data_IF_559009646298
#
_entry.id   IF_559009646298
#
_cell.length_a   1.000
_cell.length_b   1.000
_cell.length_c   1.000
_cell.angle_alpha   90.00
_cell.angle_beta   90.00
_cell.angle_gamma   90.00
#
_symmetry.space_group_name_H-M   'P 1'
#
loop_
_entity.id
_entity.type
_entity.pdbx_description
1 polymer ?
#
# COMPACT_ATOMS: atom_id res chain seq x y z
N UNK A 1 -14.99 -9.60 15.21
CA UNK A 1 -13.70 -10.09 14.54
C UNK A 1 -12.62 -8.80 15.18
N UNK A 2 -12.09 -9.59 16.49
CA UNK A 2 -11.41 -9.34 17.49
C UNK A 2 -10.20 -8.53 16.46
N UNK A 3 -9.74 -7.46 16.68
CA UNK A 3 -8.27 -7.48 16.04
C UNK A 3 -7.14 -6.45 16.99
N UNK A 4 -6.02 -6.29 16.87
CA UNK A 4 -4.93 -5.71 18.05
C UNK A 4 -4.03 -5.11 17.25
N UNK A 5 -3.73 -4.14 17.64
CA UNK A 5 -2.18 -3.55 17.29
C UNK A 5 -1.38 -4.40 17.38
N UNK A 6 -0.73 -3.95 16.61
CA UNK A 6 0.72 -4.93 16.38
C UNK A 6 2.23 -4.60 17.22
N UNK A 7 2.50 -5.83 18.12
CA UNK A 7 3.49 -5.48 19.34
C UNK A 7 4.45 -6.25 18.78
N UNK A 8 5.75 -5.26 18.05
CA UNK A 8 7.08 -5.97 17.64
C UNK A 8 7.50 -7.63 18.20
N UNK A 9 7.67 -7.20 20.14
CA UNK A 9 8.14 -7.99 20.54
C UNK A 9 7.35 -9.45 20.79
N UNK A 10 6.55 -9.19 20.30
CA UNK A 10 5.14 -10.84 20.60
C UNK A 10 5.42 -11.01 19.19
N UNK A 11 4.83 -10.18 18.09
CA UNK A 11 4.38 -10.66 16.53
C UNK A 11 5.20 -11.07 15.55
N UNK A 12 6.37 -10.00 15.89
CA UNK A 12 7.38 -10.17 14.78
C UNK A 12 8.06 -11.41 14.18
N UNK A 13 7.72 -12.55 14.64
CA UNK A 13 8.01 -13.70 14.12
C UNK A 13 6.81 -14.10 13.17
N UNK A 14 5.63 -13.97 14.02
CA UNK A 14 4.59 -14.31 12.60
C UNK A 14 4.92 -12.99 11.61
N UNK A 15 4.73 -12.03 11.79
CA UNK A 15 5.04 -11.47 10.86
C UNK A 15 5.85 -11.65 9.29
N UNK A 16 7.67 -12.46 10.06
CA UNK A 16 7.91 -12.43 8.74
C UNK A 16 7.69 -13.91 8.66
N UNK A 17 7.17 -14.75 9.53
CA UNK A 17 6.08 -16.15 8.71
C UNK A 17 5.63 -15.89 7.60
N UNK A 18 4.22 -14.84 7.85
CA UNK A 18 3.70 -14.39 6.82
C UNK A 18 4.43 -13.93 5.95
N UNK A 19 5.13 -13.32 5.97
CA UNK A 19 5.83 -12.64 4.33
C UNK A 19 7.09 -13.85 3.95
N UNK A 20 7.43 -15.14 4.64
CA UNK A 20 8.08 -15.99 3.51
C UNK A 20 6.95 -16.72 3.24
N UNK A 21 5.87 -16.98 3.74
CA UNK A 21 4.64 -17.61 3.07
C UNK A 21 4.22 -17.37 1.92
N UNK A 22 4.14 -15.51 1.85
CA UNK A 22 3.23 -15.21 0.59
C UNK A 22 4.77 -14.48 -0.58
N UNK A 23 6.10 -14.97 -0.28
CA UNK A 23 7.33 -14.62 -0.82
C UNK A 23 7.62 -13.08 -1.00
N UNK A 24 7.10 -12.55 0.10
CA UNK A 24 7.44 -10.96 0.33
C UNK A 24 9.39 -10.42 0.50
N UNK A 25 9.48 -11.67 1.37
CA UNK A 25 10.58 -11.96 2.04
C UNK A 25 11.67 -13.10 1.91
N UNK A 26 13.05 -13.14 1.64
CA UNK A 26 13.53 -14.58 1.46
C UNK A 26 15.13 -14.54 2.40
N UNK A 27 15.33 -13.18 3.10
CA UNK A 27 16.70 -13.11 3.11
C UNK A 27 16.83 -12.52 5.05
N UNK A 28 17.48 -12.52 5.74
CA UNK A 28 16.96 -11.72 7.04
C UNK A 28 17.65 -10.12 6.68
N UNK A 29 18.59 -10.08 5.38
CA UNK A 29 18.11 -8.29 5.44
C UNK A 29 16.71 -8.12 5.30
N UNK A 30 16.25 -8.94 4.34
CA UNK A 30 14.85 -8.32 4.21
C UNK A 30 13.56 -8.17 5.75
N UNK A 31 14.00 -9.34 6.02
CA UNK A 31 13.52 -9.00 7.90
C UNK A 31 13.55 -7.61 8.51
N UNK A 32 14.92 -7.44 8.38
CA UNK A 32 14.89 -6.22 8.70
C UNK A 32 14.96 -4.96 8.56
N UNK A 33 14.79 -5.06 7.25
CA UNK A 33 13.83 -4.00 6.08
C UNK A 33 12.93 -3.92 6.90
N UNK A 34 11.84 -4.94 6.86
CA UNK A 34 10.46 -4.91 6.76
C UNK A 34 10.24 -4.84 8.42
N UNK A 35 11.22 -4.91 9.35
CA UNK A 35 10.96 -4.52 10.61
C UNK A 35 10.98 -2.85 10.81
N UNK A 36 11.74 -2.00 10.12
CA UNK A 36 12.06 -0.60 10.08
C UNK A 36 10.94 0.03 9.42
N UNK A 37 10.19 -0.74 8.25
CA UNK A 37 8.78 -0.79 7.90
C UNK A 37 7.95 -0.24 8.87
N UNK A 38 7.85 -1.62 9.76
CA UNK A 38 6.51 -1.81 10.28
C UNK A 38 6.80 -0.90 11.89
N UNK A 39 7.84 -0.30 12.20
CA UNK A 39 8.35 1.17 13.25
C UNK A 39 7.92 2.04 12.40
N UNK A 40 7.47 2.30 11.43
CA UNK A 40 6.97 3.42 10.85
C UNK A 40 5.44 3.47 10.19
N UNK A 41 5.15 1.96 10.87
CA UNK A 41 3.44 2.21 10.24
C UNK A 41 2.53 2.27 11.91
N UNK A 42 1.19 2.26 11.27
CA UNK A 42 0.34 1.88 12.24
C UNK A 42 0.17 0.38 11.90
N UNK A 43 -0.11 -0.42 12.70
CA UNK A 43 -0.13 -1.91 12.32
C UNK A 43 -1.26 -2.56 12.86
N UNK A 44 -2.10 -2.88 12.22
CA UNK A 44 -3.15 -3.99 13.26
C UNK A 44 -2.89 -5.52 12.58
N UNK A 45 -2.81 -6.20 13.88
CA UNK A 45 -2.97 -7.96 13.93
C UNK A 45 -4.11 -8.24 13.54
N UNK A 46 -4.42 -9.64 13.45
CA UNK A 46 -5.76 -10.87 14.16
C UNK A 46 -5.16 -11.86 14.18
N UNK A 47 -5.49 -12.10 15.34
CA UNK A 47 -5.11 -13.76 15.61
C UNK A 47 -6.08 -14.85 15.48
N UNK A 48 -5.22 -15.67 14.77
CA UNK A 48 -5.54 -17.11 15.21
C UNK A 48 -5.05 -18.13 15.93
N UNK A 49 -5.77 -19.11 16.29
CA UNK A 49 -5.05 -19.59 17.56
C UNK A 49 -4.54 -19.09 18.61
N UNK A 50 -4.21 -17.68 18.81
CA UNK A 50 -3.37 -16.98 19.55
C UNK A 50 -2.21 -16.19 19.20
N UNK A 51 -2.19 -16.90 17.83
CA UNK A 51 -0.96 -16.41 16.98
C UNK A 51 -1.32 -15.22 15.63
N UNK A 52 -0.26 -14.24 15.30
CA UNK A 52 -1.31 -13.61 14.08
C UNK A 52 -0.89 -14.46 13.19
N UNK A 53 -1.97 -13.97 11.97
CA UNK A 53 -2.45 -15.04 11.10
C UNK A 53 -2.67 -13.89 9.70
N UNK A 54 -2.77 -12.71 10.02
CA UNK A 54 -3.35 -11.58 9.04
C UNK A 54 -2.97 -9.87 9.61
N UNK A 55 -2.30 -9.54 8.83
CA UNK A 55 -1.49 -7.99 8.92
C UNK A 55 -2.09 -6.71 8.02
N UNK A 56 -2.08 -5.90 8.80
CA UNK A 56 -2.61 -4.86 7.89
C UNK A 56 -1.93 -3.58 8.17
N UNK A 57 -1.06 -2.50 7.61
CA UNK A 57 -0.43 -1.78 7.65
C UNK A 57 -0.57 0.09 6.82
N UNK A 58 -0.41 0.84 7.57
CA UNK A 58 -0.80 2.14 7.17
C UNK A 58 0.16 3.31 7.76
N UNK A 59 0.89 3.90 6.69
CA UNK A 59 1.58 5.16 6.46
C UNK A 59 0.97 6.92 6.23
N UNK A 60 0.74 7.47 7.34
CA UNK A 60 0.62 8.63 7.08
C UNK A 60 1.13 9.71 5.94
N UNK A 61 0.33 10.52 5.46
CA UNK A 61 0.98 11.36 4.12
C UNK A 61 -0.02 12.24 3.87
N UNK A 62 0.61 12.70 2.73
CA UNK A 62 -0.03 13.47 2.10
C UNK A 62 -0.24 13.27 0.35
N UNK A 63 -1.25 13.49 0.29
CA UNK A 63 -1.46 13.17 -1.59
C UNK A 63 -1.49 15.01 -2.24
N UNK A 64 -1.52 14.96 -3.05
CA UNK A 64 -1.66 16.66 -3.54
C UNK A 64 -2.95 16.54 -4.51
N UNK A 65 -3.99 17.02 -4.31
CA UNK A 65 -5.54 17.03 -5.41
C UNK A 65 -5.45 18.37 -5.81
N UNK A 66 -5.47 18.09 -7.27
CA UNK A 66 -5.07 19.79 -7.77
C UNK A 66 -3.96 20.57 -7.28
N UNK A 67 -4.43 21.99 -6.94
CA UNK A 67 -3.79 22.68 -5.82
C UNK A 67 -3.83 22.95 -4.18
N UNK A 68 -4.46 21.71 -3.75
CA UNK A 68 -4.70 21.42 -2.55
C UNK A 68 -3.84 20.01 -1.55
N UNK A 69 -3.50 20.09 -0.94
CA UNK A 69 -2.83 18.52 0.06
C UNK A 69 -3.52 18.23 0.44
N UNK A 70 -3.68 17.12 0.30
CA UNK A 70 -5.11 16.56 1.27
C UNK A 70 -4.26 15.26 2.53
N UNK A 71 -4.66 14.93 3.82
CA UNK A 71 -3.81 13.94 4.55
C UNK A 71 -4.77 12.66 3.83
N UNK A 72 -3.46 11.74 3.65
CA UNK A 72 -3.36 10.52 2.95
C UNK A 72 -3.09 9.52 4.20
N UNK A 73 -3.46 8.29 3.98
CA UNK A 73 -3.58 7.34 4.85
C UNK A 73 -2.89 6.03 3.60
N UNK A 74 -1.69 5.59 3.54
CA UNK A 74 -0.94 5.01 2.99
C UNK A 74 -0.89 3.16 3.09
N UNK A 75 -2.16 3.46 2.85
CA UNK A 75 -2.68 1.02 2.69
C UNK A 75 -1.36 0.63 2.30
N UNK A 76 -0.65 -0.47 2.89
CA UNK A 76 0.52 -1.17 2.75
C UNK A 76 0.17 -2.27 4.03
N UNK A 77 1.60 -3.62 3.42
CA UNK A 77 1.53 -4.51 3.80
C UNK A 77 0.62 -5.91 4.35
N UNK A 78 -1.30 -5.50 3.41
CA UNK A 78 -1.74 -6.54 3.51
C UNK A 78 -2.05 -7.71 2.96
N UNK A 79 -1.53 -8.89 4.36
CA UNK A 79 -0.59 -9.76 4.14
C UNK A 79 -1.39 -11.23 5.09
N UNK A 80 -1.81 -11.91 4.54
CA UNK A 80 -2.12 -13.13 5.18
C UNK A 80 -1.72 -14.54 4.58
N UNK A 81 -2.08 -15.03 6.07
CA UNK A 81 -0.64 -16.47 5.86
C UNK A 81 -2.14 -17.89 5.26
N UNK A 82 -0.84 -18.59 4.53
CA UNK A 82 -1.81 -20.03 4.04
C UNK A 82 -3.30 -20.13 4.97
N UNK A 83 -3.24 -20.72 6.33
CA UNK A 83 -4.36 -20.80 7.03
C UNK A 83 -5.62 -19.90 6.87
N UNK A 84 -5.24 -18.63 7.15
CA UNK A 84 -6.28 -17.72 7.18
C UNK A 84 -6.88 -16.79 6.00
N UNK A 85 -6.36 -17.48 4.92
CA UNK A 85 -6.41 -17.00 3.75
C UNK A 85 -8.27 -17.52 3.63
N UNK A 86 -9.03 -16.95 2.25
CA UNK A 86 -10.54 -17.19 2.07
C UNK A 86 -11.00 -16.90 3.60
N UNK A 87 -10.78 -16.61 4.72
CA UNK A 87 -11.71 -16.35 5.74
C UNK A 87 -12.26 -15.02 5.70
N UNK A 88 -12.26 -14.00 4.56
CA UNK A 88 -12.47 -12.72 4.72
C UNK A 88 -11.64 -11.44 6.13
N UNK A 89 -10.87 -12.14 6.74
CA UNK A 89 -10.07 -11.88 7.81
C UNK A 89 -9.24 -10.51 7.03
N UNK A 90 -8.45 -10.41 5.63
CA UNK A 90 -7.28 -9.32 5.43
C UNK A 90 -8.65 -8.33 5.28
N UNK A 91 -9.84 -8.45 4.55
CA UNK A 91 -10.80 -6.97 4.20
C UNK A 91 -10.96 -6.73 5.42
N UNK A 92 -11.41 -7.35 6.58
CA UNK A 92 -12.09 -6.72 7.38
C UNK A 92 -11.13 -6.02 8.08
N UNK A 93 -10.06 -6.51 8.10
CA UNK A 93 -9.02 -5.85 8.68
C UNK A 93 -8.12 -4.51 8.12
N UNK A 94 -7.93 -4.63 7.17
CA UNK A 94 -8.37 -3.12 5.89
C UNK A 94 -9.18 -2.52 6.44
N UNK A 95 -10.49 -2.80 6.58
CA UNK A 95 -11.50 -2.11 6.58
C UNK A 95 -11.12 -1.56 8.20
N UNK A 96 -10.85 -1.91 9.07
CA UNK A 96 -10.34 -1.77 10.45
C UNK A 96 -9.46 -0.36 10.19
N UNK A 97 -8.72 -0.58 9.52
CA UNK A 97 -7.27 0.28 9.89
C UNK A 97 -7.62 1.06 8.54
N UNK A 98 -8.41 1.34 8.16
CA UNK A 98 -9.15 2.67 7.24
C UNK A 98 -10.05 3.43 8.25
N UNK A 99 -10.75 3.05 8.87
CA UNK A 99 -11.48 3.41 9.83
C UNK A 99 -10.69 4.30 10.76
N UNK A 100 -10.04 3.23 11.77
CA UNK A 100 -8.51 4.31 12.43
C UNK A 100 -8.07 5.28 12.23
N UNK A 101 -7.18 4.92 10.73
CA UNK A 101 -6.84 6.03 10.03
C UNK A 101 -8.14 7.42 10.08
N UNK A 102 -8.68 7.09 9.60
CA UNK A 102 -10.07 8.09 9.28
C UNK A 102 -10.31 8.45 10.77
N UNK A 103 -9.94 7.55 11.63
CA UNK A 103 -10.39 8.93 13.34
C UNK A 103 -9.69 10.00 13.65
N UNK A 104 -8.06 9.58 12.45
CA UNK A 104 -6.80 10.12 12.84
C UNK A 104 -6.97 11.45 12.01
N UNK A 105 -7.92 11.63 11.12
CA UNK A 105 -8.23 12.57 10.18
C UNK A 105 -7.87 12.24 8.84
N UNK A 106 -6.76 11.30 8.30
CA UNK A 106 -7.03 10.93 6.89
C UNK A 106 -8.12 10.97 5.94
N UNK A 107 -7.70 12.44 5.14
CA UNK A 107 -9.15 12.38 4.19
C UNK A 107 -9.22 11.47 3.46
N UNK A 108 -7.93 10.49 2.81
CA UNK A 108 -7.90 10.09 1.85
C UNK A 108 -7.06 8.65 1.97
N UNK A 109 -7.93 7.05 1.53
CA UNK A 109 -6.61 6.22 1.76
C UNK A 109 -6.05 5.93 0.23
N UNK A 110 -4.85 5.14 0.01
CA UNK A 110 -4.64 5.02 -0.96
C UNK A 110 -3.43 3.84 -0.63
N UNK A 111 -3.33 2.93 -2.04
CA UNK A 111 -2.92 1.58 -1.82
C UNK A 111 -2.06 1.02 -3.24
N UNK A 112 -1.22 0.40 -3.72
CA UNK A 112 -0.48 -0.44 -4.48
C UNK A 112 -1.23 -1.83 -4.62
N UNK A 113 -2.40 -2.15 -5.59
CA UNK A 113 -3.31 -2.91 -6.12
C UNK A 113 -2.44 -4.44 -6.32
N UNK A 114 -2.96 -5.57 -5.95
CA UNK A 114 -2.16 -6.88 -5.93
C UNK A 114 -3.54 -7.45 -6.72
N UNK A 115 -4.70 -7.27 -6.18
CA UNK A 115 -5.69 -8.09 -6.64
C UNK A 115 -7.18 -7.14 -6.82
N UNK A 116 -7.78 -6.29 -7.69
CA UNK A 116 -8.35 -5.48 -7.80
C UNK A 116 -9.83 -5.53 -7.08
N UNK A 117 -10.27 -6.93 -7.94
CA UNK A 117 -11.75 -7.00 -6.77
C UNK A 117 -11.82 -7.28 -5.12
N UNK A 118 -10.81 -7.43 -4.78
CA UNK A 118 -10.52 -7.89 -3.52
C UNK A 118 -10.74 -6.41 -3.03
N UNK A 119 -10.00 -5.17 -3.28
CA UNK A 119 -10.24 -4.25 -3.30
C UNK A 119 -11.38 -3.04 -3.08
N UNK A 120 -12.04 -3.68 -5.00
CA UNK A 120 -13.27 -2.80 -5.36
C UNK A 120 -14.58 -2.78 -3.90
N UNK A 121 -14.25 -4.48 -3.00
CA UNK A 121 -15.53 -4.68 -1.89
C UNK A 121 -14.90 -3.35 -0.84
N UNK A 122 -13.90 -2.96 -0.78
CA UNK A 122 -13.94 -1.74 0.14
C UNK A 122 -13.20 -0.60 -0.19
N UNK A 123 -14.21 -0.37 -2.07
CA UNK A 123 -14.92 0.98 -2.08
C UNK A 123 -13.84 1.87 -3.05
N UNK A 124 -12.33 1.00 -2.78
CA UNK A 124 -11.30 1.41 -3.70
C UNK A 124 -11.72 1.30 -5.47
N UNK A 125 -11.63 1.99 -6.06
CA UNK A 125 -11.62 2.04 -7.58
C UNK A 125 -10.32 2.21 -8.14
N UNK A 126 -10.13 3.18 -9.20
CA UNK A 126 -8.74 3.15 -9.85
C UNK A 126 -7.95 4.77 -9.99
N UNK A 127 -6.50 5.19 -9.36
CA UNK A 127 -6.96 6.56 -9.71
C UNK A 127 -5.64 6.95 -10.73
N UNK A 128 -4.48 7.75 -10.37
CA UNK A 128 -3.72 8.15 -11.65
C UNK A 128 -2.77 7.61 -12.29
N UNK A 129 -2.88 7.02 -13.50
CA UNK A 129 -1.76 6.70 -14.48
C UNK A 129 -0.43 7.01 -14.05
N UNK A 130 0.30 5.71 -13.48
CA UNK A 130 1.89 5.79 -13.35
C UNK A 130 2.69 6.35 -15.61
N UNK A 131 3.18 7.27 -14.95
CA UNK A 131 3.57 7.93 -16.26
C UNK A 131 5.19 7.20 -16.28
N UNK A 132 5.31 6.26 -17.62
CA UNK A 132 6.87 5.81 -17.55
C UNK A 132 7.00 6.39 -18.87
N UNK A 133 8.54 7.45 -18.53
CA UNK A 133 8.84 7.90 -20.14
C UNK A 133 9.88 7.54 -20.18
N UNK A 134 10.63 7.42 -21.51
CA UNK A 134 11.61 7.18 -21.65
C UNK A 134 12.21 8.41 -23.24
N UNK A 135 13.76 8.94 -23.03
CA UNK A 135 14.19 10.29 -23.97
C UNK A 135 15.80 9.51 -23.96
N UNK A 136 16.21 9.97 -25.14
CA UNK A 136 17.51 10.23 -25.02
C UNK A 136 18.39 11.15 -24.28
N UNK A 137 19.44 10.95 -23.56
CA UNK A 137 20.09 11.93 -22.50
C UNK A 137 20.43 12.95 -23.30
N UNK A 138 20.70 13.05 -24.32
CA UNK A 138 20.90 14.12 -25.41
C UNK A 138 20.09 14.91 -25.98
N UNK A 139 18.98 14.98 -25.39
CA UNK A 139 18.16 16.07 -25.78
C UNK A 139 17.58 16.51 -24.98
N UNK A 140 18.49 16.32 -23.81
CA UNK A 140 17.93 17.21 -21.91
C UNK A 140 18.99 18.53 -22.35
N UNK A 141 18.38 19.50 -23.28
CA UNK A 141 18.53 20.67 -22.87
C UNK A 141 18.89 21.26 -21.08
N UNK A 142 19.71 21.60 -20.96
CA UNK A 142 19.53 22.23 -19.29
C UNK A 142 19.90 23.86 -19.68
N UNK A 143 19.19 25.14 -19.51
CA UNK A 143 19.43 26.68 -19.92
C UNK A 143 21.01 26.53 -19.44
N UNK A 144 21.67 27.84 -20.44
CA UNK A 144 22.52 27.70 -20.26
C UNK A 144 23.25 28.43 -18.60
N UNK A 145 22.10 29.12 -18.20
CA UNK A 145 22.39 29.99 -16.89
C UNK A 145 22.06 29.02 -15.63
N UNK A 146 21.68 28.04 -15.53
CA UNK A 146 21.80 26.51 -14.61
C UNK A 146 23.08 25.68 -14.98
N UNK A 147 23.60 25.71 -15.64
CA UNK A 147 25.21 24.74 -15.83
C UNK A 147 25.65 25.18 -14.62
N UNK A 148 26.17 26.70 -14.65
CA UNK A 148 26.97 27.18 -13.48
C UNK A 148 26.97 27.23 -12.28
N UNK A 149 25.61 26.46 -11.98
CA UNK A 149 24.95 26.67 -10.61
C UNK A 149 24.79 25.33 -10.36
N UNK A 150 24.92 24.01 -11.14
CA UNK A 150 24.97 22.85 -10.97
C UNK A 150 26.12 22.63 -10.25
N UNK A 151 25.69 21.79 -8.99
CA UNK A 151 26.65 20.90 -8.23
C UNK A 151 27.21 19.61 -8.91
N UNK A 152 28.38 18.99 -8.46
CA UNK A 152 29.20 17.57 -9.23
C UNK A 152 28.43 16.99 -8.41
N UNK A 153 27.85 15.76 -9.06
CA UNK A 153 26.91 14.55 -8.66
C UNK A 153 27.55 14.09 -7.31
N UNK A 154 27.26 13.52 -6.41
CA UNK A 154 27.93 12.42 -5.60
C UNK A 154 26.56 11.55 -5.58
N UNK A 155 27.84 10.08 -5.62
CA UNK A 155 27.19 8.84 -5.41
C UNK A 155 26.62 8.76 -3.85
N UNK A 156 24.81 8.39 -4.02
CA UNK A 156 24.19 8.39 -2.70
C UNK A 156 24.88 6.70 -2.23
N UNK A 157 25.14 6.21 -0.86
CA UNK A 157 24.45 5.01 -0.29
C UNK A 157 23.65 5.13 0.47
N UNK A 158 23.12 3.54 1.01
CA UNK A 158 22.23 3.67 2.01
C UNK A 158 22.49 4.37 3.04
N UNK A 159 23.46 4.94 3.61
CA UNK A 159 23.58 6.33 4.66
C UNK A 159 22.84 7.06 4.87
N UNK A 160 22.66 7.61 3.29
CA UNK A 160 21.98 9.16 2.99
C UNK A 160 20.69 8.95 3.47
N UNK A 161 20.18 8.15 3.52
CA UNK A 161 18.71 7.80 3.73
C UNK A 161 18.01 8.89 4.11
N UNK A 162 18.46 9.55 4.73
CA UNK A 162 17.64 10.78 5.39
C UNK A 162 18.17 12.17 4.72
N UNK A 163 18.66 12.24 3.89
CA UNK A 163 19.27 13.28 2.74
C UNK A 163 18.05 13.04 1.60
N UNK A 164 17.98 11.62 1.35
CA UNK A 164 16.96 11.00 0.34
C UNK A 164 15.56 11.56 0.86
N UNK A 165 15.46 11.41 1.98
CA UNK A 165 14.19 11.48 3.02
C UNK A 165 14.07 12.81 2.43
N UNK A 166 14.78 13.69 3.02
CA UNK A 166 14.57 15.31 3.03
C UNK A 166 14.44 15.67 1.59
N UNK A 167 14.70 15.31 0.31
CA UNK A 167 14.66 15.33 -0.71
C UNK A 167 13.24 14.84 -1.44
N UNK A 168 13.14 13.53 -1.18
CA UNK A 168 11.84 13.04 -1.87
C UNK A 168 10.23 13.69 -0.64
N UNK A 169 10.61 14.47 0.41
CA UNK A 169 9.37 15.24 1.40
C UNK A 169 9.63 16.57 0.43
N UNK A 170 10.59 17.22 0.12
CA UNK A 170 10.92 18.82 -0.16
C UNK A 170 10.74 18.97 -1.96
N UNK A 171 10.31 17.86 -2.72
CA UNK A 171 10.67 18.14 -3.87
C UNK A 171 9.46 18.61 -4.75
N UNK A 172 9.36 19.28 -5.73
CA UNK A 172 7.97 19.86 -6.34
C UNK A 172 6.93 18.68 -6.78
N UNK A 173 5.79 18.80 -5.94
CA UNK A 173 4.57 17.70 -6.24
C UNK A 173 3.78 17.97 -7.35
N UNK A 174 3.15 17.35 -8.31
CA UNK A 174 2.37 17.68 -9.05
C UNK A 174 1.23 17.00 -9.00
N UNK A 175 0.16 16.95 -9.34
CA UNK A 175 -1.64 16.51 -8.84
C UNK A 175 -0.91 14.96 -9.11
N UNK A 176 -1.61 13.97 -7.88
CA UNK A 176 -1.74 12.75 -7.70
C UNK A 176 -0.19 12.51 -6.47
N UNK A 177 0.76 13.46 -7.04
CA UNK A 177 1.83 13.31 -5.78
C UNK A 177 1.76 13.30 -4.32
N UNK A 178 2.38 12.07 -3.93
CA UNK A 178 2.19 11.61 -2.24
C UNK A 178 3.96 11.80 -1.82
N UNK A 179 3.80 12.69 -0.58
CA UNK A 179 5.13 12.62 0.67
C UNK A 179 3.93 11.63 1.47
N UNK A 180 5.04 10.50 1.99
CA UNK A 180 4.86 9.78 3.02
C UNK A 180 5.73 10.49 4.26
N UNK A 181 5.33 10.49 5.32
CA UNK A 181 5.96 11.34 6.31
C UNK A 181 6.95 10.76 7.35
N UNK A 182 6.85 9.24 7.42
CA UNK A 182 7.48 9.00 8.28
C UNK A 182 8.98 8.52 7.07
N UNK A 183 10.46 8.69 8.25
CA UNK A 183 11.88 8.83 7.84
C UNK A 183 12.17 7.41 7.59
N UNK A 184 11.50 6.65 8.37
CA UNK A 184 12.20 5.15 8.53
C UNK A 184 11.41 4.53 7.47
N UNK A 185 11.07 4.70 6.40
CA UNK A 185 10.50 3.87 5.43
C UNK A 185 11.68 4.08 4.67
N UNK A 186 12.30 5.24 4.57
CA UNK A 186 13.65 5.85 3.30
C UNK A 186 14.65 5.08 3.98
N UNK A 187 14.91 4.93 5.52
CA UNK A 187 15.93 3.76 6.05
C UNK A 187 15.38 2.01 5.64
N UNK A 188 14.24 1.81 5.45
CA UNK A 188 13.86 0.17 5.50
C UNK A 188 14.36 0.10 3.61
N UNK A 189 14.16 1.12 2.87
CA UNK A 189 13.83 0.94 1.66
C UNK A 189 15.47 0.90 1.31
N UNK A 190 16.49 2.00 1.69
CA UNK A 190 18.26 1.44 2.00
C UNK A 190 18.99 0.42 2.05
N UNK A 191 17.64 -0.14 3.05
CA UNK A 191 18.32 -1.22 3.30
C UNK A 191 18.03 -2.84 2.39
N UNK A 192 16.87 -2.42 1.68
CA UNK A 192 16.92 -3.80 0.76
C UNK A 192 18.09 -3.47 -0.37
N UNK A 193 18.62 -3.50 -0.48
CA UNK A 193 19.73 -4.10 -1.97
C UNK A 193 19.15 -4.06 -3.73
N UNK A 194 17.97 -4.30 -3.37
CA UNK A 194 16.89 -4.75 -3.90
C UNK A 194 15.83 -3.50 -3.86
N UNK A 195 15.38 -2.04 -4.35
CA UNK A 195 14.33 -1.16 -4.49
C UNK A 195 12.79 -1.53 -5.15
N UNK A 196 12.12 -3.10 -4.27
CA UNK A 196 11.52 -3.52 -4.72
C UNK A 196 10.16 -3.92 -4.77
N UNK A 197 10.24 -3.62 -3.42
CA UNK A 197 8.72 -3.29 -2.42
C UNK A 197 7.81 -1.91 -2.42
N UNK A 198 8.33 -0.88 -2.56
CA UNK A 198 7.66 0.25 -2.79
C UNK A 198 7.15 0.97 -3.95
N UNK A 199 7.65 0.79 -4.79
CA UNK A 199 7.01 1.08 -6.28
C UNK A 199 5.90 1.74 -6.45
N UNK A 200 4.78 1.34 -5.70
CA UNK A 200 3.15 2.06 -6.16
C UNK A 200 3.17 2.97 -5.39
N UNK A 201 3.75 3.61 -4.19
CA UNK A 201 3.55 4.95 -3.51
C UNK A 201 4.64 5.81 -4.23
N UNK A 202 5.51 5.84 -4.43
CA UNK A 202 7.22 6.50 -5.02
C UNK A 202 7.64 6.56 -6.47
N UNK A 203 6.69 5.85 -7.40
CA UNK A 203 6.99 5.98 -8.51
C UNK A 203 8.26 5.58 -9.29
N UNK A 204 8.92 4.80 -8.55
CA UNK A 204 10.63 3.77 -9.09
C UNK A 204 9.80 2.75 -9.33
N UNK A 205 10.13 1.74 -10.61
CA UNK A 205 10.27 0.67 -10.92
C UNK A 205 10.07 -0.70 -9.97
N UNK A 206 8.50 -1.13 -10.25
CA UNK A 206 8.44 -2.86 -10.36
C UNK A 206 7.61 -2.93 -11.35
N UNK A 207 7.82 -4.37 -11.67
CA UNK A 207 6.79 -5.20 -12.72
C UNK A 207 5.64 -5.62 -12.51
N UNK A 208 5.03 -5.26 -11.22
CA UNK A 208 3.71 -5.77 -10.52
C UNK A 208 2.84 -4.94 -9.70
N UNK A 209 3.38 -2.86 -10.03
CA UNK A 209 2.76 -2.63 -9.44
C UNK A 209 1.81 -1.48 -10.50
N UNK A 210 0.92 -1.80 -10.67
CA UNK A 210 -0.19 -0.18 -11.40
C UNK A 210 -1.33 0.21 -10.13
N UNK A 211 -1.74 1.29 -10.74
CA UNK A 211 -1.81 2.48 -9.81
C UNK A 211 -2.67 2.46 -8.93
N UNK A 212 -2.33 3.65 -7.72
CA UNK A 212 -2.59 4.46 -6.94
C UNK A 212 -4.29 4.12 -6.98
N UNK A 213 -5.07 4.22 -5.74
CA UNK A 213 -6.37 4.14 -5.43
C UNK A 213 -6.94 5.13 -3.80
N UNK A 214 -7.44 6.36 -4.64
CA UNK A 214 -8.31 7.27 -3.62
C UNK A 214 -10.08 6.98 -2.95
N UNK A 215 -9.75 6.68 -1.80
CA UNK A 215 -11.56 6.96 -1.51
C UNK A 215 -11.44 8.21 -0.68
N UNK A 216 -12.28 8.71 -0.74
CA UNK A 216 -12.42 9.96 0.23
C UNK A 216 -12.79 9.46 1.45
N UNK A 217 -12.57 9.64 2.52
CA UNK A 217 -12.88 9.20 4.00
C UNK A 217 -13.92 10.15 4.19
N UNK A 218 -14.61 11.22 4.06
CA UNK A 218 -15.51 11.96 4.22
C UNK A 218 -16.90 11.47 3.49
N UNK A 219 -17.01 9.74 2.98
CA UNK A 219 -18.38 9.58 2.84
C UNK A 219 -18.92 9.32 4.25
N UNK A 220 -19.71 10.19 4.65
CA UNK A 220 -20.56 10.07 5.74
C UNK A 220 -20.96 8.66 6.18
N UNK A 221 -20.25 7.64 7.13
CA UNK A 221 -21.36 7.16 7.82
C UNK A 221 -22.28 5.75 7.38
N UNK A 222 -22.22 5.49 5.84
CA UNK A 222 -22.70 4.48 5.22
C UNK A 222 -21.98 3.22 5.81
N UNK A 223 -21.51 2.79 6.85
CA UNK A 223 -21.44 1.87 7.55
C UNK A 223 -20.35 0.84 7.01
N UNK A 224 -19.05 1.09 7.37
CA UNK A 224 -18.37 0.32 7.15
C UNK A 224 -18.93 -0.91 7.85
N UNK A 225 -19.46 -0.99 9.16
CA UNK A 225 -20.59 -1.84 9.73
C UNK A 225 -21.44 -2.66 8.32
N UNK A 226 -21.74 -2.27 7.04
CA UNK A 226 -22.72 -2.43 6.54
C UNK A 226 -21.78 -3.49 5.46
N UNK A 227 -20.90 -2.68 4.86
CA UNK A 227 -19.63 -3.33 4.18
C UNK A 227 -18.94 -4.65 5.14
N UNK A 228 -19.17 -4.43 6.33
CA UNK A 228 -18.54 -5.86 7.14
C UNK A 228 -19.66 -6.80 7.35
N UNK A 229 -20.79 -6.33 7.35
CA UNK A 229 -22.27 -7.21 7.59
C UNK A 229 -22.22 -7.96 6.13
N UNK A 230 -22.10 -7.65 4.83
CA UNK A 230 -21.60 -8.24 3.40
C UNK A 230 -20.84 -8.62 3.42
N UNK A 231 -19.70 -9.10 4.37
CA UNK A 231 -18.60 -10.05 4.29
C UNK A 231 -18.84 -11.72 4.91
N UNK A 232 -18.09 -12.42 4.15
CA UNK A 232 -19.09 -13.80 4.92
C UNK A 232 -18.46 -13.77 6.40
N UNK A 233 -19.13 -14.56 6.92
CA UNK A 233 -18.20 -14.74 8.64
C UNK A 233 -17.30 -15.65 8.16
N UNK A 234 -16.27 -15.70 8.85
CA UNK A 234 -15.01 -16.69 9.30
C UNK A 234 -15.69 -18.08 9.14
N UNK A 235 -15.26 -18.84 8.64
CA UNK A 235 -16.19 -20.02 8.55
C UNK A 235 -15.19 -20.73 9.73
N UNK A 236 -15.97 -21.63 11.18
CA UNK A 236 -15.16 -21.97 11.95
C UNK A 236 -14.26 -23.19 11.44
N UNK A 237 -12.57 -23.49 11.70
CA UNK A 237 -11.80 -24.13 11.04
C UNK A 237 -11.96 -25.27 11.82
N UNK A 238 -12.26 -26.32 11.75
CA UNK A 238 -12.53 -27.39 11.93
C UNK A 238 -10.73 -28.16 12.01
N UNK A 239 -10.23 -28.53 12.36
CA UNK A 239 -9.60 -29.11 12.57
C UNK A 239 -9.10 -30.27 11.86
N UNK A 240 -8.41 -30.07 9.99
CA UNK A 240 -8.21 -31.20 9.11
C UNK A 240 -7.08 -32.27 10.00
N UNK A 241 -7.38 -33.63 9.82
CA UNK A 241 -6.69 -34.34 10.41
C UNK A 241 -5.95 -34.33 8.92
N UNK A 242 -4.43 -34.55 8.50
CA UNK A 242 -3.58 -35.03 7.70
C UNK A 242 -4.31 -36.26 6.95
N UNK A 243 -4.31 -36.09 5.86
CA UNK A 243 -4.34 -37.70 5.19
C UNK A 243 -3.31 -37.36 3.63
N UNK A 244 -2.50 -38.40 3.65
CA UNK A 244 -1.03 -38.16 2.94
C UNK A 244 -1.98 -38.32 1.69
N UNK A 245 -1.67 -37.56 0.41
CA UNK A 245 -1.86 -37.86 -1.10
C UNK A 245 -1.18 -37.28 -1.50
N UNK A 246 0.06 -37.92 -2.83
CA UNK A 246 1.11 -37.04 -3.82
C UNK A 246 0.66 -36.48 -4.45
N UNK A 247 1.48 -35.39 -5.20
CA UNK A 247 1.30 -34.40 -6.22
C UNK A 247 1.27 -34.78 -7.57
N UNK A 248 0.19 -34.39 -8.14
CA UNK A 248 0.45 -34.01 -9.62
C UNK A 248 -0.02 -32.61 -10.32
N UNK A 249 1.15 -32.88 -11.46
CA UNK A 249 1.43 -31.75 -12.67
C UNK A 249 0.50 -30.66 -12.71
N UNK A 250 1.30 -29.83 -13.33
CA UNK A 250 0.87 -28.30 -13.73
C UNK A 250 0.04 -28.31 -14.43
N UNK A 251 -1.18 -27.94 -14.47
CA UNK A 251 -1.92 -27.12 -15.85
C UNK A 251 -1.48 -25.67 -16.38
N UNK A 252 -1.16 -25.56 -17.68
CA UNK A 252 -1.22 -23.87 -18.14
C UNK A 252 -2.77 -23.51 -18.61
N UNK A 253 -2.53 -22.43 -18.27
CA UNK A 253 -4.07 -21.42 -18.75
C UNK A 253 -3.59 -20.39 -19.29
N UNK A 254 -3.65 -20.22 -21.04
CA UNK A 254 -3.34 -18.95 -21.63
C UNK A 254 -5.27 -18.23 -21.81
N UNK A 255 -4.29 -17.17 -22.18
CA UNK A 255 -4.84 -16.01 -22.76
C UNK A 255 -6.92 -15.89 -23.31
N UNK A 256 -7.21 -14.93 -23.27
CA UNK A 256 -8.25 -13.90 -23.71
C UNK A 256 -9.65 -13.91 -23.52
N UNK A 257 -10.16 -12.97 -23.01
CA UNK A 257 -11.64 -12.36 -22.84
C UNK A 257 -11.43 -10.56 -23.06
N UNK A 258 -12.12 -10.23 -24.07
CA UNK A 258 -12.35 -8.91 -24.21
C UNK A 258 -13.70 -8.64 -23.18
N UNK A 259 -13.37 -7.32 -22.48
CA UNK A 259 -14.63 -7.00 -22.04
C UNK A 259 -15.08 -5.63 -22.45
N UNK A 260 -16.14 -5.49 -22.76
CA UNK A 260 -16.95 -3.74 -23.05
C UNK A 260 -17.34 -3.12 -22.19
N UNK A 261 -17.14 -1.98 -22.35
CA UNK A 261 -17.32 -0.90 -21.48
C UNK A 261 -18.75 -0.43 -21.85
N UNK A 262 -19.25 -0.05 -20.57
CA UNK A 262 -20.36 0.61 -20.40
C UNK A 262 -20.50 2.14 -19.89
N UNK A 263 -20.31 3.64 -20.45
CA UNK A 263 -20.03 4.58 -19.69
C UNK A 263 -21.77 4.86 -18.78
N UNK A 264 -21.34 5.16 -17.47
CA UNK A 264 -21.99 5.72 -16.32
C UNK A 264 -21.33 6.90 -15.96
N UNK A 265 -21.51 7.54 -16.86
CA UNK A 265 -21.35 9.35 -16.03
C UNK A 265 -22.36 9.63 -15.58
N UNK A 266 -22.48 10.01 -14.12
CA UNK A 266 -23.63 11.19 -14.21
C UNK A 266 -22.59 11.93 -12.49
N UNK A 267 -22.35 13.35 -12.74
CA UNK A 267 -22.10 14.56 -11.93
C UNK A 267 -21.90 13.82 -10.43
N UNK A 268 -21.04 15.09 -10.21
CA UNK A 268 -20.36 15.35 -8.72
C UNK A 268 -20.46 16.79 -8.71
N UNK A 269 -21.06 17.49 -8.70
CA UNK A 269 -21.41 18.91 -8.56
C UNK A 269 -23.22 18.97 -7.55
N UNK A 270 -22.51 19.05 -6.07
CA UNK A 270 -22.14 20.24 -5.38
C UNK A 270 -21.96 20.07 -4.08
N UNK A 271 -20.57 19.71 -3.74
CA UNK A 271 -20.12 20.15 -2.19
C UNK A 271 -19.05 21.41 -2.07
N UNK A 272 -18.70 21.99 -3.13
CA UNK A 272 -17.41 22.78 -2.91
C UNK A 272 -18.17 24.20 -2.10
N UNK A 273 -19.20 25.03 -2.23
CA UNK A 273 -19.67 26.11 -1.90
C UNK A 273 -20.48 26.40 -0.89
N UNK A 274 -19.91 25.61 0.48
CA UNK A 274 -20.35 26.07 1.22
C UNK A 274 -19.19 26.42 1.81
N UNK A 275 -17.94 27.63 2.07
CA UNK A 275 -16.92 27.61 3.30
C UNK A 275 -16.28 28.90 2.34
N UNK A 276 -17.11 30.09 2.25
CA UNK A 276 -16.09 31.08 1.93
C UNK A 276 -17.00 32.77 2.61
N UNK A 277 -16.98 32.62 3.54
CA UNK A 277 -17.25 33.87 4.43
C UNK A 277 -16.34 34.16 5.77
#
# INVERSE_FOLDING_TARGET
MDYRVYDPNRDRKAAHRIWRETGWIESEDDEKAMDILLSACRTLVVDLNGEPECLAAALPGVIRYQRASVRLSAVTAVTTSRIARKQGMAARLTASLIAEETQDGAAVSALGIFEQGFYNRLGYGNGSYVHAVRFDPSWLKIPSGMRSSLRIPARLSSDDWREIHHAMTTRQIGHGGCVLHPPELDAGRATLDQGWIWAGLSGWRSRCAQPFLLVPAQWRTWSIRDSLSRLPEPRPVHRIARSDQEPGRPGAYGAHGRTRWHPVARSLEPALQARTD
#
